data_IF_447091530329
#
_entry.id   IF_447091530329
#
_cell.length_a   1.000
_cell.length_b   1.000
_cell.length_c   1.000
_cell.angle_alpha   90.00
_cell.angle_beta   90.00
_cell.angle_gamma   90.00
#
_symmetry.space_group_name_H-M   'P 1'
#
loop_
_entity.id
_entity.type
_entity.pdbx_description
1 polymer ?
#
# COMPACT_ATOMS: atom_id res chain seq x y z
N UNK A 1 -11.80 25.54 -24.67
CA UNK A 1 -12.08 26.20 -25.46
C UNK A 1 -10.68 26.17 -26.29
N UNK A 2 -11.64 26.20 -27.81
CA UNK A 2 -10.16 26.14 -29.15
C UNK A 2 -9.60 27.37 -29.38
N UNK A 3 -8.00 27.30 -29.92
CA UNK A 3 -7.05 28.26 -29.96
C UNK A 3 -7.66 28.69 -31.29
N UNK A 4 -8.24 29.80 -31.11
CA UNK A 4 -8.60 30.45 -32.73
C UNK A 4 -8.52 31.58 -32.51
N UNK A 5 -7.42 32.05 -33.10
CA UNK A 5 -7.38 33.88 -33.42
C UNK A 5 -8.81 33.96 -34.30
N UNK A 6 -9.16 35.31 -33.83
CA UNK A 6 -10.49 36.13 -34.46
C UNK A 6 -11.74 35.91 -33.80
N UNK A 7 -11.78 35.12 -32.17
CA UNK A 7 -12.54 34.87 -31.60
C UNK A 7 -13.02 36.64 -30.43
N UNK A 8 -13.25 37.51 -30.97
CA UNK A 8 -13.64 38.63 -30.16
C UNK A 8 -13.55 38.32 -28.65
N UNK A 9 -14.33 37.54 -28.12
CA UNK A 9 -14.87 37.48 -26.29
C UNK A 9 -13.13 36.90 -25.93
N UNK A 10 -12.43 35.70 -26.96
CA UNK A 10 -10.98 35.32 -26.36
C UNK A 10 -10.18 36.72 -26.74
N UNK A 11 -10.30 37.47 -27.31
CA UNK A 11 -9.33 38.47 -27.96
C UNK A 11 -9.49 39.50 -26.95
N UNK A 12 -10.61 40.08 -26.40
CA UNK A 12 -10.55 41.23 -25.40
C UNK A 12 -10.64 40.58 -23.87
N UNK A 13 -10.74 39.40 -23.71
CA UNK A 13 -9.74 38.67 -22.68
C UNK A 13 -8.48 38.78 -22.49
N UNK A 14 -7.78 38.55 -23.88
CA UNK A 14 -6.41 38.47 -23.97
C UNK A 14 -6.05 40.04 -24.01
N UNK A 15 -6.78 40.64 -24.43
CA UNK A 15 -6.29 42.22 -23.91
C UNK A 15 -5.93 42.86 -22.69
N UNK A 16 -7.73 42.63 -21.94
CA UNK A 16 -7.82 42.65 -20.35
C UNK A 16 -6.60 42.09 -19.82
N UNK A 17 -6.30 40.43 -20.18
CA UNK A 17 -5.39 40.39 -19.53
C UNK A 17 -3.35 41.10 -19.43
N UNK A 18 -3.59 41.16 -20.72
CA UNK A 18 -2.25 41.35 -20.80
C UNK A 18 -2.70 43.08 -20.40
N UNK A 19 -2.95 44.23 -20.37
CA UNK A 19 -3.63 45.21 -19.62
C UNK A 19 -3.11 44.92 -18.00
N UNK A 20 -3.68 43.87 -17.20
CA UNK A 20 -3.56 43.54 -16.18
C UNK A 20 -2.51 43.24 -15.88
N UNK A 21 -1.48 42.86 -16.80
CA UNK A 21 0.05 42.76 -16.28
C UNK A 21 0.95 43.83 -16.05
N UNK A 22 0.03 45.56 -16.52
CA UNK A 22 0.99 46.59 -16.87
C UNK A 22 0.55 47.05 -15.17
N UNK A 23 -0.67 46.16 -14.30
CA UNK A 23 -1.17 46.97 -13.41
C UNK A 23 -0.02 46.40 -12.17
N UNK A 24 0.03 47.48 -11.30
CA UNK A 24 0.90 47.31 -9.64
C UNK A 24 0.10 46.19 -9.16
N UNK A 25 1.18 44.90 -9.49
CA UNK A 25 0.90 43.66 -8.89
C UNK A 25 1.36 43.78 -7.23
N UNK A 26 -0.08 43.91 -6.06
CA UNK A 26 0.76 43.90 -4.65
C UNK A 26 1.03 42.22 -4.24
N UNK A 27 2.49 42.38 -4.08
CA UNK A 27 3.06 41.48 -3.59
C UNK A 27 2.82 41.30 -1.83
N UNK A 28 1.98 40.87 -1.80
CA UNK A 28 1.42 40.32 -0.52
C UNK A 28 2.51 39.38 -0.28
N UNK A 29 3.18 39.26 1.30
CA UNK A 29 4.57 38.80 1.67
C UNK A 29 3.17 37.28 1.89
N UNK A 30 3.58 36.06 1.33
CA UNK A 30 2.80 35.10 1.86
C UNK A 30 3.48 34.81 3.31
N UNK A 31 2.20 34.45 3.99
CA UNK A 31 2.57 34.54 5.62
C UNK A 31 3.65 32.73 6.00
N UNK A 32 4.50 32.68 6.40
CA UNK A 32 5.19 31.84 6.82
C UNK A 32 4.68 30.96 7.14
N UNK A 33 3.64 30.03 7.53
CA UNK A 33 2.87 29.43 7.91
C UNK A 33 2.23 28.42 6.45
N UNK A 34 2.02 29.54 5.76
CA UNK A 34 1.08 29.13 4.32
C UNK A 34 2.48 28.64 3.59
N UNK A 35 3.67 29.51 3.40
CA UNK A 35 5.08 28.62 2.88
C UNK A 35 5.44 26.90 3.42
N UNK A 36 5.20 27.51 5.07
CA UNK A 36 5.42 25.69 5.34
C UNK A 36 4.74 24.83 4.99
N UNK A 37 3.47 25.07 5.08
CA UNK A 37 2.06 23.96 4.71
C UNK A 37 2.63 23.61 3.20
N UNK A 38 2.81 25.12 2.22
CA UNK A 38 3.17 24.69 0.77
C UNK A 38 4.41 23.50 0.26
N UNK A 39 5.59 23.95 1.34
CA UNK A 39 6.13 23.35 1.21
C UNK A 39 6.69 21.43 1.77
N UNK A 40 5.50 21.76 2.86
CA UNK A 40 5.10 19.87 3.18
C UNK A 40 4.40 19.43 2.42
N UNK A 41 3.00 20.10 2.04
CA UNK A 41 2.37 19.45 1.01
C UNK A 41 3.05 18.91 -0.30
N UNK A 42 4.29 19.79 -0.69
CA UNK A 42 5.07 19.38 -1.98
C UNK A 42 5.72 18.40 -1.51
N UNK A 43 6.26 18.17 -0.54
CA UNK A 43 7.01 17.28 0.01
C UNK A 43 6.55 15.79 0.36
N UNK A 44 5.40 15.88 0.61
CA UNK A 44 4.71 14.72 0.82
C UNK A 44 3.93 13.94 -0.31
N UNK A 45 3.55 14.93 -1.27
CA UNK A 45 3.66 14.42 -2.63
C UNK A 45 4.62 14.03 -3.19
N UNK A 46 5.78 14.77 -3.19
CA UNK A 46 7.07 13.99 -3.94
C UNK A 46 7.51 12.73 -3.19
N UNK A 47 7.38 12.33 -2.19
CA UNK A 47 8.05 11.77 -1.05
C UNK A 47 6.68 10.11 -1.52
N UNK A 48 5.47 10.66 -1.73
CA UNK A 48 4.28 9.41 -2.39
C UNK A 48 4.58 9.20 -3.63
N UNK A 49 5.11 9.99 -4.50
CA UNK A 49 5.33 9.17 -5.96
C UNK A 49 6.42 8.52 -5.83
N UNK A 50 7.88 8.81 -5.18
CA UNK A 50 8.39 8.07 -5.28
C UNK A 50 8.51 7.27 -4.57
N UNK A 51 7.65 6.91 -3.46
CA UNK A 51 7.51 6.16 -2.89
C UNK A 51 6.74 4.61 -3.36
N UNK A 52 5.58 5.39 -4.37
CA UNK A 52 5.06 4.55 -5.59
C UNK A 52 5.67 3.72 -6.71
N UNK A 53 6.82 4.78 -7.47
CA UNK A 53 7.45 3.97 -8.06
C UNK A 53 8.49 3.02 -7.50
N UNK A 54 9.14 3.07 -6.32
CA UNK A 54 10.25 2.34 -5.64
C UNK A 54 9.81 0.87 -5.10
N UNK A 55 8.19 1.30 -5.32
CA UNK A 55 7.00 -0.14 -4.76
C UNK A 55 6.41 -0.90 -6.03
N UNK A 56 6.67 -0.36 -7.29
CA UNK A 56 6.23 -1.45 -8.31
C UNK A 56 7.09 -2.40 -8.55
N UNK A 57 6.01 -3.41 -8.73
CA UNK A 57 6.10 -4.89 -8.76
C UNK A 57 6.60 -5.33 -7.11
N UNK A 58 6.12 -5.26 -6.18
CA UNK A 58 6.09 -5.56 -4.74
C UNK A 58 5.30 -5.55 -4.34
N UNK A 59 5.55 -6.92 -3.41
CA UNK A 59 4.18 -7.55 -2.44
C UNK A 59 3.63 -6.37 -2.18
N UNK A 60 3.80 -5.49 -1.19
CA UNK A 60 3.93 -4.34 -0.43
C UNK A 60 3.42 -3.08 -1.45
N UNK A 61 3.29 -3.01 -2.57
CA UNK A 61 3.12 -1.91 -3.48
C UNK A 61 1.31 -1.29 -3.10
N UNK A 62 0.52 -2.09 -2.93
CA UNK A 62 -0.82 -1.59 -2.30
C UNK A 62 -1.13 -1.99 -0.83
N UNK A 63 0.23 -1.87 -0.25
CA UNK A 63 -0.10 -1.99 1.48
C UNK A 63 -1.25 -1.02 2.03
N UNK A 64 -1.38 0.47 1.54
CA UNK A 64 -2.41 1.15 1.89
C UNK A 64 -3.54 0.68 1.41
N UNK A 65 -3.62 -0.21 0.76
CA UNK A 65 -5.29 -0.31 0.31
C UNK A 65 -5.47 -1.64 1.31
N UNK A 66 -4.60 -2.62 0.91
CA UNK A 66 -4.45 -3.63 2.12
C UNK A 66 -4.76 -3.06 3.88
N UNK A 67 -4.30 -1.90 4.33
CA UNK A 67 -4.59 -1.66 5.33
C UNK A 67 -5.52 -0.83 5.65
N UNK A 68 -6.66 0.09 4.58
CA UNK A 68 -7.86 0.12 4.46
C UNK A 68 -8.73 -0.63 4.89
N UNK A 69 -8.78 -1.65 4.30
CA UNK A 69 -9.45 -3.15 4.05
C UNK A 69 -9.70 -3.82 5.35
N UNK A 70 -8.56 -3.50 6.78
CA UNK A 70 -8.58 -4.38 7.23
C UNK A 70 -8.22 -3.13 8.40
N UNK A 71 -8.43 -2.07 8.86
CA UNK A 71 -7.78 -1.07 9.73
C UNK A 71 -8.44 -1.34 11.00
N UNK A 72 -9.95 -1.52 11.00
CA UNK A 72 -11.24 -1.44 11.78
C UNK A 72 -11.81 -2.85 12.32
N UNK A 73 -10.88 -4.19 11.43
CA UNK A 73 -10.79 -5.38 11.86
C UNK A 73 -10.54 -5.39 12.99
N UNK A 74 -10.45 -6.70 13.95
CA UNK A 74 -9.79 -7.14 15.25
C UNK A 74 -8.57 -7.36 14.78
N UNK A 75 -7.63 -7.08 16.00
CA UNK A 75 -6.05 -6.86 16.09
C UNK A 75 -5.41 -8.25 15.06
N UNK A 76 -6.24 -9.67 15.63
CA UNK A 76 -5.78 -10.74 15.06
C UNK A 76 -5.87 -10.90 13.70
N UNK A 77 -6.70 -10.33 13.05
CA UNK A 77 -7.17 -10.44 11.92
C UNK A 77 -6.38 -9.33 10.95
N UNK A 78 -6.12 -8.27 11.05
CA UNK A 78 -5.50 -6.93 10.96
C UNK A 78 -3.76 -7.81 10.89
N UNK A 79 -3.15 -8.16 11.98
CA UNK A 79 -1.97 -8.59 11.61
C UNK A 79 -2.14 -9.58 10.50
N UNK A 80 -2.54 -10.67 10.93
CA UNK A 80 -2.58 -11.75 9.55
C UNK A 80 -2.37 -11.35 8.31
N UNK A 81 -3.76 -10.64 8.24
CA UNK A 81 -3.43 -9.86 6.31
C UNK A 81 -2.52 -9.08 6.56
N UNK A 82 -2.30 -8.51 6.98
CA UNK A 82 -1.06 -7.38 6.42
C UNK A 82 0.38 -8.26 6.61
N UNK A 83 0.49 -8.82 7.36
CA UNK A 83 2.02 -10.58 7.15
C UNK A 83 1.53 -10.93 6.34
N UNK A 84 0.89 -11.63 5.49
CA UNK A 84 0.02 -12.28 4.56
C UNK A 84 0.79 -11.64 3.14
N UNK A 85 -0.30 -10.63 3.31
CA UNK A 85 -0.16 -9.39 2.48
C UNK A 85 1.00 -8.97 1.67
N UNK A 86 2.14 -8.51 2.70
CA UNK A 86 3.40 -7.70 2.59
C UNK A 86 4.33 -9.07 2.24
N UNK A 87 3.89 -10.25 2.48
CA UNK A 87 5.18 -11.86 2.38
C UNK A 87 5.88 -11.23 3.39
N UNK A 88 5.78 -10.70 4.46
CA UNK A 88 6.95 -10.68 5.79
C UNK A 88 5.69 -11.50 6.96
N UNK A 89 5.41 -12.37 6.80
CA UNK A 89 4.70 -13.39 7.09
C UNK A 89 5.71 -14.37 8.01
N UNK A 90 5.30 -15.21 9.12
CA UNK A 90 5.74 -15.97 9.99
C UNK A 90 5.53 -17.71 9.40
N UNK A 91 5.98 -17.79 8.25
CA UNK A 91 5.38 -19.15 7.51
C UNK A 91 6.79 -19.60 7.51
N UNK A 92 6.94 -20.92 7.00
CA UNK A 92 8.13 -21.68 6.67
C UNK A 92 9.06 -21.01 5.81
N UNK A 93 8.07 -20.66 4.13
CA UNK A 93 9.04 -20.11 3.32
C UNK A 93 9.25 -18.65 3.70
N UNK A 94 8.85 -17.82 4.57
CA UNK A 94 9.34 -16.10 4.84
C UNK A 94 10.60 -16.55 5.44
N UNK A 95 10.16 -17.60 6.97
CA UNK A 95 11.37 -17.44 7.96
C UNK A 95 12.61 -18.41 7.35
N UNK A 96 12.59 -19.12 6.35
CA UNK A 96 13.65 -19.69 5.61
C UNK A 96 15.01 -18.84 4.80
N UNK A 97 13.61 -17.80 3.86
CA UNK A 97 14.04 -17.38 2.99
C UNK A 97 15.36 -16.02 3.63
N UNK A 98 14.84 -15.85 5.27
CA UNK A 98 15.77 -14.75 5.96
C UNK A 98 16.91 -15.39 6.75
N UNK A 99 16.30 -16.99 6.44
CA UNK A 99 17.63 -17.56 7.31
C UNK A 99 17.39 -17.75 8.27
N UNK A 100 16.16 -18.03 9.09
CA UNK A 100 15.69 -18.12 10.93
C UNK A 100 15.37 -19.64 10.56
N UNK A 101 14.54 -20.70 9.02
CA UNK A 101 14.78 -21.60 9.47
C UNK A 101 15.13 -22.39 8.09
N UNK A 102 16.03 -23.63 8.63
CA UNK A 102 16.53 -24.22 7.82
C UNK A 102 15.92 -24.77 6.07
N UNK A 103 14.31 -25.27 6.44
CA UNK A 103 13.44 -25.13 5.07
C UNK A 103 12.48 -24.56 5.35
N UNK A 104 11.73 -24.30 3.69
CA UNK A 104 10.87 -23.82 3.46
C UNK A 104 9.34 -24.77 3.71
N UNK A 105 9.56 -26.23 3.98
CA UNK A 105 8.91 -27.02 3.78
C UNK A 105 7.80 -26.87 5.43
N UNK A 106 6.45 -27.14 4.75
CA UNK A 106 5.59 -27.01 5.81
C UNK A 106 6.09 -28.33 6.85
N UNK A 107 6.11 -27.19 8.16
CA UNK A 107 6.54 -28.17 9.52
C UNK A 107 5.12 -29.27 9.95
N UNK A 108 4.23 -29.04 9.37
CA UNK A 108 2.83 -29.28 9.54
C UNK A 108 3.03 -30.57 9.27
N UNK A 109 2.89 -30.74 7.80
CA UNK A 109 2.52 -32.12 6.98
C UNK A 109 3.61 -32.44 6.32
N UNK A 110 4.61 -32.06 6.76
CA UNK A 110 6.18 -32.18 6.06
C UNK A 110 6.36 -32.27 4.75
N UNK A 111 5.31 -31.57 4.06
CA UNK A 111 5.47 -31.68 2.38
C UNK A 111 4.74 -30.33 1.84
N UNK A 112 5.24 -29.76 0.74
CA UNK A 112 5.40 -28.67 0.07
C UNK A 112 5.65 -27.72 0.59
N UNK A 113 5.95 -26.25 0.05
CA UNK A 113 6.67 -24.94 0.70
C UNK A 113 5.48 -24.18 1.42
N UNK A 114 5.61 -23.91 2.93
CA UNK A 114 4.80 -23.17 3.53
C UNK A 114 4.65 -22.04 3.39
N UNK A 115 3.73 -21.37 2.42
CA UNK A 115 3.34 -20.33 1.81
C UNK A 115 1.65 -19.97 2.35
N UNK A 116 0.86 -18.77 1.85
CA UNK A 116 -0.22 -18.68 2.24
C UNK A 116 -1.24 -19.38 1.08
N UNK A 117 -0.54 -19.83 -0.09
CA UNK A 117 -1.30 -21.38 -0.84
C UNK A 117 -1.60 -22.23 -0.22
N UNK A 118 -0.10 -22.53 0.13
CA UNK A 118 -0.15 -24.31 0.79
C UNK A 118 -1.17 -24.48 2.09
N UNK A 119 -1.46 -22.90 3.02
CA UNK A 119 -2.59 -23.22 4.14
C UNK A 119 -3.92 -23.53 3.54
N UNK A 120 -4.15 -23.28 2.57
CA UNK A 120 -5.47 -23.17 2.21
C UNK A 120 -5.60 -25.32 1.66
N UNK A 121 -4.76 -25.51 1.15
CA UNK A 121 -4.55 -27.38 0.95
C UNK A 121 -3.83 -28.01 1.43
N UNK A 122 -3.03 -27.79 2.74
CA UNK A 122 -2.59 -28.48 4.08
C UNK A 122 -3.34 -29.48 4.57
N UNK A 123 -2.99 -30.56 4.37
CA UNK A 123 -4.12 -32.02 4.56
C UNK A 123 -4.38 -31.48 6.20
N UNK A 124 -2.98 -31.43 7.17
CA UNK A 124 -3.53 -30.86 8.55
C UNK A 124 -4.15 -29.73 9.18
N UNK A 125 -4.90 -29.00 8.74
CA UNK A 125 -5.30 -27.76 8.98
C UNK A 125 -6.59 -27.92 8.81
N UNK A 126 -7.93 -27.05 8.98
CA UNK A 126 -9.04 -27.03 9.35
C UNK A 126 -9.86 -27.03 7.73
N UNK A 127 -10.47 -28.07 7.71
CA UNK A 127 -11.21 -27.96 6.23
C UNK A 127 -12.01 -26.77 5.83
N UNK A 128 -12.33 -26.75 7.01
CA UNK A 128 -13.82 -25.31 6.72
C UNK A 128 -13.57 -24.53 6.66
N UNK A 129 -12.01 -23.96 7.53
CA UNK A 129 -11.36 -22.73 7.25
C UNK A 129 -11.01 -22.68 5.75
N UNK A 130 -9.98 -24.02 5.45
CA UNK A 130 -9.82 -23.80 3.78
C UNK A 130 -11.24 -23.58 2.76
N UNK A 131 -12.49 -24.03 2.79
CA UNK A 131 -13.26 -24.19 1.44
C UNK A 131 -13.89 -22.55 1.91
N UNK A 132 -13.89 -21.68 3.19
CA UNK A 132 -14.14 -20.67 3.57
C UNK A 132 -13.19 -19.22 2.83
N UNK A 133 -12.06 -20.25 2.58
CA UNK A 133 -10.81 -19.05 2.25
C UNK A 133 -10.28 -18.27 3.30
N UNK A 134 -10.57 -18.94 4.66
CA UNK A 134 -10.11 -18.16 5.95
C UNK A 134 -8.84 -17.84 6.30
N UNK A 135 -8.05 -17.29 5.54
CA UNK A 135 -6.50 -17.20 5.72
C UNK A 135 -6.20 -17.00 7.05
N UNK A 136 -6.84 -15.75 7.58
CA UNK A 136 -6.90 -15.32 8.59
C UNK A 136 -6.71 -16.78 10.47
N UNK A 137 -7.23 -17.48 9.95
CA UNK A 137 -7.80 -18.57 10.47
C UNK A 137 -6.48 -19.24 10.57
N UNK A 138 -6.48 -20.08 9.64
CA UNK A 138 -5.72 -20.69 8.81
C UNK A 138 -3.92 -20.32 9.36
N UNK A 139 -3.78 -19.14 8.84
CA UNK A 139 -3.02 -18.66 9.55
C UNK A 139 -2.11 -18.48 11.06
N UNK A 140 -3.43 -18.00 11.59
CA UNK A 140 -2.84 -18.29 13.21
C UNK A 140 -2.54 -19.94 14.10
N UNK A 141 -3.66 -21.24 13.31
CA UNK A 141 -3.94 -22.51 13.80
C UNK A 141 -2.37 -22.68 12.87
N UNK A 142 -2.11 -22.41 12.05
CA UNK A 142 -0.28 -23.36 11.49
C UNK A 142 0.44 -22.66 12.31
N UNK A 143 0.50 -21.14 12.44
CA UNK A 143 1.52 -20.54 13.68
C UNK A 143 1.63 -20.97 15.35
N UNK A 144 -0.29 -21.68 15.47
CA UNK A 144 -0.06 -22.23 16.99
C UNK A 144 0.54 -23.95 17.13
N UNK A 145 0.57 -24.26 15.51
CA UNK A 145 0.98 -25.83 15.44
C UNK A 145 2.52 -25.65 15.28
N UNK A 146 3.20 -24.65 14.47
CA UNK A 146 4.52 -24.44 14.71
C UNK A 146 5.17 -24.60 15.95
N UNK A 147 4.41 -23.42 16.83
CA UNK A 147 5.13 -23.47 18.15
C UNK A 147 5.16 -24.27 18.83
N UNK A 148 4.67 -25.27 18.59
CA UNK A 148 3.85 -26.28 19.36
C UNK A 148 4.68 -27.92 19.36
N UNK A 149 5.72 -27.80 17.94
CA UNK A 149 6.60 -28.90 17.99
C UNK A 149 8.10 -28.42 18.00
#
# INVERSE_FOLDING_TARGET
VPSHVGINGNEKADQLAKKGTLEPQCNKPIPPDSLKKQFSEKLKTNLKLSQAVKSTGKPWANIQNSWKKFCHSPRKKAVANFRLSTGHDCLAEHLNRIGILPSSECQICNSGTMNSDHLLVCPLLDKQSQERGDLCKLYWDARDHMNSL
#
